data_IF_338291707526
#
_entry.id   IF_338291707526
#
_cell.length_a   1.000
_cell.length_b   1.000
_cell.length_c   1.000
_cell.angle_alpha   90.00
_cell.angle_beta   90.00
_cell.angle_gamma   90.00
#
_symmetry.space_group_name_H-M   'P 1'
#
loop_
_entity.id
_entity.type
_entity.pdbx_description
1 polymer ?
#
# COMPACT_ATOMS: atom_id res chain seq x y z
N UNK A 1 1.55 -17.37 -12.04
CA UNK A 1 2.10 -17.01 -11.61
C UNK A 1 3.14 -16.04 -12.57
N UNK A 2 2.82 -14.58 -13.04
CA UNK A 2 3.80 -13.94 -13.74
C UNK A 2 5.25 -13.77 -13.37
N UNK A 3 6.00 -14.21 -14.25
CA UNK A 3 7.35 -14.38 -14.39
C UNK A 3 8.23 -12.89 -14.16
N UNK A 4 8.04 -12.74 -12.87
CA UNK A 4 8.70 -11.50 -12.66
C UNK A 4 9.90 -11.79 -12.33
N UNK A 5 11.05 -10.96 -13.25
CA UNK A 5 11.96 -10.92 -13.46
C UNK A 5 12.87 -10.46 -12.01
N UNK A 6 13.63 -10.95 -11.46
CA UNK A 6 14.25 -10.49 -10.02
C UNK A 6 15.52 -11.10 -9.71
N UNK A 7 16.60 -10.64 -9.45
CA UNK A 7 18.18 -10.96 -8.24
C UNK A 7 17.84 -11.32 -7.47
N UNK A 8 18.11 -11.73 -6.30
CA UNK A 8 18.62 -11.72 -4.94
C UNK A 8 19.77 -11.17 -4.55
N UNK A 9 19.75 -10.69 -3.64
CA UNK A 9 20.78 -9.92 -2.84
C UNK A 9 20.96 -11.26 -1.86
N UNK A 10 22.14 -11.70 -1.68
CA UNK A 10 22.44 -13.11 -1.07
C UNK A 10 23.86 -12.25 -0.06
N UNK A 11 23.51 -12.64 1.24
CA UNK A 11 24.56 -12.65 2.05
C UNK A 11 25.43 -13.43 2.83
N UNK A 12 26.31 -13.35 3.58
CA UNK A 12 27.32 -14.51 3.72
C UNK A 12 26.83 -15.90 3.86
N UNK A 13 26.03 -16.12 4.65
CA UNK A 13 25.52 -17.65 5.21
C UNK A 13 24.80 -18.33 3.70
N UNK A 14 24.77 -17.38 2.44
CA UNK A 14 23.74 -17.97 1.47
C UNK A 14 22.55 -18.10 1.67
N UNK A 15 22.25 -17.16 2.26
CA UNK A 15 20.91 -16.35 2.79
C UNK A 15 20.43 -15.27 1.82
N UNK A 16 19.09 -15.45 0.95
CA UNK A 16 18.95 -14.23 0.55
C UNK A 16 18.48 -13.20 1.85
N UNK A 17 18.83 -11.92 1.28
CA UNK A 17 18.42 -10.87 2.32
C UNK A 17 17.64 -9.77 1.69
N UNK A 18 17.47 -10.04 0.17
CA UNK A 18 16.92 -8.43 -0.56
C UNK A 18 16.70 -9.13 -1.73
N UNK A 19 16.08 -8.50 -2.61
CA UNK A 19 15.39 -9.07 -4.31
C UNK A 19 15.55 -7.57 -4.96
N UNK A 20 16.08 -7.55 -6.33
CA UNK A 20 16.82 -6.34 -6.69
C UNK A 20 15.35 -7.05 -8.01
N UNK A 21 14.45 -5.87 -8.21
CA UNK A 21 13.48 -5.68 -9.76
C UNK A 21 13.66 -4.71 -10.11
N UNK A 22 13.37 -4.21 -11.53
CA UNK A 22 13.02 -3.11 -12.30
C UNK A 22 12.36 -2.63 -11.78
N UNK A 23 12.23 -0.87 -11.60
CA UNK A 23 11.30 -0.34 -10.91
C UNK A 23 9.92 -0.21 -11.33
N UNK A 24 9.71 -0.23 -13.00
CA UNK A 24 8.77 -0.02 -13.08
C UNK A 24 7.40 -1.78 -12.71
N UNK A 25 8.88 -2.65 -12.39
CA UNK A 25 7.45 -3.62 -11.55
C UNK A 25 7.80 -3.61 -10.48
N UNK A 26 8.13 -2.76 -9.50
CA UNK A 26 8.12 -2.08 -8.63
C UNK A 26 6.85 -1.69 -8.07
N UNK A 27 6.90 -0.33 -8.95
CA UNK A 27 5.57 0.30 -9.28
C UNK A 27 4.44 -0.49 -9.45
N UNK A 28 4.52 -1.45 -10.22
CA UNK A 28 2.78 -2.20 -10.13
C UNK A 28 2.94 -3.01 -9.56
N UNK A 29 3.69 -3.46 -8.63
CA UNK A 29 3.36 -3.94 -7.11
C UNK A 29 2.75 -3.39 -6.17
N UNK A 30 3.04 -2.00 -5.92
CA UNK A 30 3.42 -0.81 -5.09
C UNK A 30 1.60 -0.29 -5.56
N UNK A 31 1.30 -0.02 -6.75
CA UNK A 31 0.09 0.13 -6.92
C UNK A 31 -0.73 -0.30 -6.78
N UNK A 32 -0.75 -1.75 -7.27
CA UNK A 32 -1.86 -2.93 -6.67
C UNK A 32 -2.28 -3.13 -4.84
N UNK A 33 -0.72 -2.99 -4.46
CA UNK A 33 -1.12 -3.02 -3.32
C UNK A 33 -1.94 -1.90 -2.45
N UNK A 34 -1.73 -1.02 -2.56
CA UNK A 34 -2.00 0.98 -2.40
C UNK A 34 -3.66 0.60 -3.16
N UNK A 35 -4.31 0.22 -3.75
CA UNK A 35 -5.55 -0.10 -4.48
C UNK A 35 -6.45 -1.16 -3.46
N UNK A 36 -5.96 -1.83 -3.30
CA UNK A 36 -6.25 -3.14 -2.52
C UNK A 36 -6.44 -2.36 -1.08
N UNK A 37 -5.54 -1.89 -0.30
CA UNK A 37 -5.15 -1.47 1.08
C UNK A 37 -6.27 -0.23 1.03
N UNK A 38 -6.60 0.59 -0.24
CA UNK A 38 -7.41 1.78 0.00
C UNK A 38 -9.14 1.13 -0.43
N UNK A 39 -9.56 -0.19 -1.12
CA UNK A 39 -10.54 -0.52 -0.84
C UNK A 39 -10.86 -1.30 0.17
N UNK A 40 -10.00 -1.90 1.01
CA UNK A 40 -10.12 -2.11 2.82
C UNK A 40 -11.00 -1.32 3.63
N UNK A 41 -10.03 0.32 3.36
CA UNK A 41 -10.27 1.21 4.25
C UNK A 41 -11.34 1.76 3.93
N UNK A 42 -11.90 2.05 2.22
CA UNK A 42 -13.62 2.00 2.37
C UNK A 42 -14.77 1.31 2.68
N UNK A 43 -14.20 -0.19 2.83
CA UNK A 43 -15.27 -1.32 3.22
C UNK A 43 -15.24 -1.26 4.72
N UNK A 44 -14.07 -1.02 5.75
CA UNK A 44 -14.23 -1.00 6.60
C UNK A 44 -15.13 0.29 7.39
N UNK A 45 -15.33 1.60 6.44
CA UNK A 45 -16.24 2.45 6.66
C UNK A 45 -16.98 2.12 6.33
N UNK A 46 -18.05 1.39 5.55
CA UNK A 46 -19.40 1.23 4.81
C UNK A 46 -20.11 1.28 5.84
N UNK A 47 -19.91 0.84 7.24
CA UNK A 47 -20.68 1.08 8.11
C UNK A 47 -20.50 2.17 8.68
N UNK A 48 -19.83 3.20 8.52
CA UNK A 48 -19.46 4.58 9.09
C UNK A 48 -21.27 5.26 8.72
N UNK A 49 -21.36 6.09 9.53
CA UNK A 49 -22.25 7.44 8.80
C UNK A 49 -21.33 8.30 8.00
N UNK A 50 -21.89 8.85 7.15
CA UNK A 50 -21.33 10.14 6.31
C UNK A 50 -21.07 11.02 6.67
N UNK A 51 -20.05 11.91 6.79
CA UNK A 51 -20.28 12.94 7.42
C UNK A 51 -20.29 14.08 6.23
N UNK A 52 -20.90 15.22 6.71
CA UNK A 52 -21.21 16.51 6.07
C UNK A 52 -19.69 17.26 5.99
N UNK A 53 -19.42 18.03 4.75
CA UNK A 53 -18.19 18.75 4.86
C UNK A 53 -17.71 19.29 6.09
N UNK A 54 -18.30 19.88 6.62
CA UNK A 54 -18.09 20.87 8.13
C UNK A 54 -17.71 20.06 8.98
N UNK A 55 -17.91 18.59 8.94
CA UNK A 55 -17.72 17.84 10.14
C UNK A 55 -16.72 16.99 9.70
N UNK A 56 -16.41 16.89 8.39
CA UNK A 56 -14.98 16.21 7.80
C UNK A 56 -14.15 17.38 8.69
N UNK A 57 -14.06 18.80 7.87
CA UNK A 57 -13.10 19.50 7.87
C UNK A 57 -12.72 20.04 9.62
N UNK A 58 -13.82 19.89 10.03
CA UNK A 58 -13.23 19.61 11.98
C UNK A 58 -12.37 18.56 12.11
N UNK A 59 -12.75 17.90 11.49
CA UNK A 59 -11.89 16.43 12.46
C UNK A 59 -10.35 16.54 11.55
N UNK A 60 -10.33 16.94 10.30
CA UNK A 60 -8.72 16.89 9.95
C UNK A 60 -8.03 17.83 10.28
N UNK A 61 -9.07 19.22 10.74
CA UNK A 61 -7.84 19.91 10.78
C UNK A 61 -7.28 19.91 12.87
N UNK A 62 -7.57 19.04 13.51
CA UNK A 62 -7.77 18.54 14.65
C UNK A 62 -8.49 19.92 15.85
N UNK A 63 -8.73 19.57 16.76
CA UNK A 63 -9.03 20.69 17.76
C UNK A 63 -8.38 21.74 18.36
N UNK A 64 -8.78 22.65 17.91
CA UNK A 64 -7.98 24.01 18.75
C UNK A 64 -7.48 24.22 20.27
#
# INVERSE_FOLDING_TARGET
MSNIKHQYVIAEENTPVGVIIDLSTFEQIESILEDYGFAQFIHEADDEEPLERAGAQKMIRGPD
#
